data_IF_075707724094
#
_entry.id   IF_075707724094
#
_cell.length_a   1.000
_cell.length_b   1.000
_cell.length_c   1.000
_cell.angle_alpha   90.00
_cell.angle_beta   90.00
_cell.angle_gamma   90.00
#
_symmetry.space_group_name_H-M   'P 1'
#
loop_
_entity.id
_entity.type
_entity.pdbx_description
1 polymer ?
#
# COMPACT_ATOMS: atom_id res chain seq x y z
N UNK A 1 48.38 73.50 15.61
CA UNK A 1 47.62 72.87 15.41
C UNK A 1 48.14 71.38 14.89
N UNK A 2 48.35 70.68 15.75
CA UNK A 2 49.00 69.80 16.09
C UNK A 2 49.23 68.60 14.79
N UNK A 3 50.43 68.51 14.40
CA UNK A 3 50.73 66.95 13.09
C UNK A 3 50.40 65.90 13.66
N UNK A 4 50.01 65.58 14.91
CA UNK A 4 50.28 64.25 15.69
C UNK A 4 48.24 64.27 15.26
N UNK A 5 47.49 64.97 15.12
CA UNK A 5 46.42 65.09 14.98
C UNK A 5 45.62 64.56 14.03
N UNK A 6 46.76 65.29 12.83
CA UNK A 6 46.27 64.85 11.22
C UNK A 6 46.71 63.52 11.12
N UNK A 7 47.87 62.62 11.78
CA UNK A 7 48.35 61.59 11.42
C UNK A 7 47.26 60.38 12.26
N UNK A 8 46.59 60.95 13.03
CA UNK A 8 45.79 60.15 13.66
C UNK A 8 43.85 60.08 12.93
N UNK A 9 44.11 61.38 12.10
CA UNK A 9 42.64 61.59 11.99
C UNK A 9 42.72 60.41 10.70
N UNK A 10 44.11 60.26 9.82
CA UNK A 10 44.38 59.72 8.48
C UNK A 10 44.71 58.46 8.61
N UNK A 11 45.20 57.93 9.65
CA UNK A 11 44.84 56.33 10.47
C UNK A 11 43.20 55.96 11.05
N UNK A 12 43.37 56.73 11.38
CA UNK A 12 41.75 56.40 11.64
C UNK A 12 40.40 56.48 10.64
N UNK A 13 40.60 57.41 9.78
CA UNK A 13 39.83 57.59 8.41
C UNK A 13 40.23 56.92 7.20
N UNK A 14 41.15 55.92 7.31
CA UNK A 14 42.03 54.77 6.51
C UNK A 14 41.67 53.87 6.91
N UNK A 15 41.67 53.23 7.95
CA UNK A 15 41.92 51.99 9.02
C UNK A 15 40.55 51.77 9.32
N UNK A 16 39.97 52.25 9.69
CA UNK A 16 38.71 52.01 10.02
C UNK A 16 37.73 50.98 9.67
N UNK A 17 37.35 52.00 8.17
CA UNK A 17 36.92 51.51 7.00
C UNK A 17 36.97 50.10 6.51
N UNK A 18 38.08 49.39 6.77
CA UNK A 18 39.34 48.51 6.27
C UNK A 18 39.19 47.53 6.96
N UNK A 19 39.01 47.63 8.32
CA UNK A 19 38.94 46.93 9.33
C UNK A 19 37.31 46.40 9.51
N UNK A 20 36.39 47.66 9.43
CA UNK A 20 34.66 47.13 9.01
C UNK A 20 34.80 46.08 7.90
N UNK A 21 35.20 46.53 6.69
CA UNK A 21 35.31 45.73 5.37
C UNK A 21 35.29 43.89 5.93
N UNK A 22 36.41 43.88 6.35
CA UNK A 22 37.38 42.81 6.93
C UNK A 22 36.15 42.06 7.78
N UNK A 23 36.07 42.90 8.70
CA UNK A 23 34.70 42.13 9.49
C UNK A 23 33.63 41.73 8.92
N UNK A 24 33.08 42.38 8.27
CA UNK A 24 32.14 42.00 7.48
C UNK A 24 32.14 40.93 6.36
N UNK A 25 33.45 40.93 5.53
CA UNK A 25 33.68 39.84 4.82
C UNK A 25 33.83 38.11 6.14
N UNK A 26 34.42 38.97 7.15
CA UNK A 26 34.48 36.99 7.90
C UNK A 26 33.09 36.68 8.44
N UNK A 27 32.38 37.64 8.56
CA UNK A 27 30.96 37.83 9.28
C UNK A 27 30.42 36.82 7.74
N UNK A 28 30.49 37.23 6.63
CA UNK A 28 29.80 36.83 5.58
C UNK A 28 30.56 35.40 5.15
N UNK A 29 32.08 34.84 5.61
CA UNK A 29 32.56 33.86 5.38
C UNK A 29 32.33 32.90 6.37
N UNK A 30 31.63 33.19 7.31
CA UNK A 30 30.80 31.82 8.40
C UNK A 30 29.49 31.41 7.52
N UNK A 31 29.34 30.21 7.42
CA UNK A 31 28.17 29.76 6.61
C UNK A 31 27.65 28.12 8.20
N UNK A 32 26.83 28.18 8.70
CA UNK A 32 26.36 27.32 9.10
C UNK A 32 25.59 25.65 8.56
N UNK A 33 26.16 24.82 8.80
CA UNK A 33 25.93 23.77 7.64
C UNK A 33 24.59 22.94 9.03
N UNK A 34 23.47 22.68 8.65
CA UNK A 34 22.66 21.54 9.71
C UNK A 34 22.63 19.77 9.55
N UNK A 35 22.81 19.04 10.60
CA UNK A 35 23.29 18.27 10.59
C UNK A 35 22.32 16.83 9.45
N UNK A 36 21.06 17.52 9.01
CA UNK A 36 20.64 17.05 7.87
C UNK A 36 21.01 17.16 6.44
N UNK A 37 22.19 18.32 6.57
CA UNK A 37 22.14 18.71 5.45
C UNK A 37 24.32 18.37 4.76
N UNK A 38 24.21 18.52 3.97
CA UNK A 38 26.04 17.92 3.54
C UNK A 38 26.12 19.30 2.48
N UNK A 39 26.99 20.36 2.64
CA UNK A 39 27.66 20.92 1.98
C UNK A 39 28.62 20.70 0.59
N UNK A 40 28.28 20.46 -0.60
CA UNK A 40 29.16 20.52 -1.67
C UNK A 40 29.73 22.18 -1.93
N UNK A 41 31.42 21.51 -1.67
CA UNK A 41 32.02 23.50 -2.40
C UNK A 41 32.80 23.22 -3.19
N UNK A 42 32.33 24.38 -3.79
CA UNK A 42 33.11 24.60 -4.92
C UNK A 42 34.28 25.72 -5.17
N UNK A 43 35.15 25.64 -5.43
CA UNK A 43 36.49 26.66 -5.48
C UNK A 43 36.50 26.86 -6.38
N UNK A 44 36.96 28.36 -7.39
CA UNK A 44 36.69 28.69 -8.65
C UNK A 44 35.84 27.78 -9.28
N UNK A 45 34.70 27.67 -9.25
CA UNK A 45 33.56 26.95 -10.15
C UNK A 45 34.53 25.17 -10.05
N UNK A 46 35.14 24.36 -9.57
CA UNK A 46 35.50 23.38 -9.33
C UNK A 46 35.21 23.15 -8.33
N UNK A 47 34.78 21.89 -8.15
CA UNK A 47 34.34 20.83 -6.93
C UNK A 47 35.51 20.51 -6.18
N UNK A 48 35.71 20.58 -4.92
CA UNK A 48 36.81 20.26 -3.72
C UNK A 48 36.53 19.46 -2.84
N UNK A 49 35.33 19.63 -2.10
CA UNK A 49 34.97 18.41 -1.22
C UNK A 49 33.26 18.65 -0.85
N UNK A 50 33.24 17.59 -0.03
CA UNK A 50 32.08 17.43 0.51
C UNK A 50 32.38 18.49 2.11
N UNK A 51 31.42 18.91 2.63
CA UNK A 51 31.59 19.45 4.14
C UNK A 51 30.48 18.89 4.76
N UNK A 52 31.37 18.17 6.30
CA UNK A 52 30.64 17.95 6.80
C UNK A 52 29.72 19.04 8.01
N UNK A 53 28.57 18.50 8.64
CA UNK A 53 27.54 19.92 9.71
C UNK A 53 28.75 20.10 10.68
N UNK A 54 28.07 21.67 10.84
CA UNK A 54 29.27 22.26 11.45
C UNK A 54 29.25 24.13 11.14
N UNK A 55 30.04 24.99 11.79
CA UNK A 55 30.91 25.74 11.28
C UNK A 55 31.21 25.97 10.37
N UNK A 56 31.35 26.05 9.09
CA UNK A 56 32.65 26.58 8.26
C UNK A 56 32.78 27.88 7.45
N UNK A 57 34.30 27.89 7.41
CA UNK A 57 34.34 29.42 6.90
C UNK A 57 34.60 29.05 5.15
N UNK A 58 33.85 29.82 4.13
CA UNK A 58 33.87 29.74 3.20
C UNK A 58 33.96 31.22 2.29
N UNK A 59 35.12 31.30 1.93
CA UNK A 59 35.47 32.77 1.35
C UNK A 59 34.45 33.21 0.27
N UNK A 60 33.69 34.09 0.39
CA UNK A 60 32.17 34.20 -0.74
C UNK A 60 32.62 34.74 -1.64
N UNK A 61 34.41 35.26 -2.16
CA UNK A 61 34.47 35.46 -3.63
C UNK A 61 35.13 34.32 -4.60
N UNK A 62 35.97 33.25 -3.98
CA UNK A 62 36.41 32.52 -4.39
C UNK A 62 35.85 31.14 -4.31
N UNK A 63 35.14 31.24 -3.61
CA UNK A 63 34.24 29.67 -2.92
C UNK A 63 33.04 29.94 -2.80
N UNK A 64 32.06 28.77 -3.16
CA UNK A 64 30.27 28.80 -3.48
C UNK A 64 30.41 27.41 -2.51
N UNK A 65 29.35 27.60 -1.83
CA UNK A 65 28.75 26.23 -1.42
C UNK A 65 27.42 25.90 -1.58
N UNK A 66 26.59 24.82 -1.91
CA UNK A 66 25.60 24.52 -2.11
C UNK A 66 25.21 23.58 -1.35
N UNK A 67 23.69 23.53 -0.34
CA UNK A 67 23.18 22.49 0.69
C UNK A 67 22.39 21.56 0.19
N UNK A 68 22.87 20.69 0.56
CA UNK A 68 21.97 19.45 -0.08
C UNK A 68 21.36 18.69 1.14
N UNK A 69 20.09 18.67 1.02
CA UNK A 69 18.99 17.51 1.93
C UNK A 69 19.07 16.29 1.82
N UNK A 70 19.68 15.66 3.11
CA UNK A 70 20.53 14.09 3.21
C UNK A 70 19.05 13.16 3.99
N UNK A 71 17.81 14.36 4.30
CA UNK A 71 16.59 13.59 4.85
C UNK A 71 15.56 12.39 3.02
N UNK A 72 15.07 11.67 4.16
CA UNK A 72 14.14 11.23 3.18
C UNK A 72 13.00 12.63 2.49
N UNK A 73 12.77 12.21 1.29
CA UNK A 73 11.58 12.93 0.67
C UNK A 73 10.83 12.45 -0.04
N UNK A 74 9.73 12.89 -0.47
CA UNK A 74 8.77 12.33 -1.24
C UNK A 74 8.76 13.32 -2.25
N UNK A 75 8.40 12.42 -3.63
CA UNK A 75 7.79 12.86 -4.67
C UNK A 75 6.94 12.59 -5.15
N UNK A 76 5.81 13.60 -5.49
CA UNK A 76 4.41 13.03 -6.31
C UNK A 76 4.72 12.80 -7.59
N UNK A 77 4.49 11.49 -8.28
CA UNK A 77 4.10 11.33 -9.74
C UNK A 77 2.77 11.72 -10.00
N UNK A 78 2.38 12.61 -10.79
CA UNK A 78 1.22 12.94 -11.24
C UNK A 78 0.67 11.54 -12.32
N UNK A 79 -0.82 11.90 -12.03
CA UNK A 79 -1.45 10.68 -12.85
C UNK A 79 -0.95 10.40 -13.95
N UNK A 80 -0.65 9.19 -14.46
CA UNK A 80 -0.15 8.60 -15.74
C UNK A 80 -1.37 7.74 -16.43
N UNK A 81 -1.46 8.11 -18.29
CA UNK A 81 -1.97 7.48 -18.62
C UNK A 81 -1.44 6.37 -19.11
N UNK A 82 -1.63 5.00 -18.95
CA UNK A 82 -1.31 3.59 -19.52
C UNK A 82 -1.88 3.01 -19.62
N UNK A 83 -1.27 1.96 -21.10
CA UNK A 83 -2.59 0.52 -21.70
C UNK A 83 -1.41 -0.36 -20.66
N UNK A 84 -2.44 -1.34 -20.36
CA UNK A 84 -2.04 -2.53 -19.54
C UNK A 84 -2.06 -3.33 -20.75
N UNK A 85 -1.38 -4.86 -20.35
CA UNK A 85 -0.77 -6.06 -21.45
C UNK A 85 -2.20 -6.14 -21.49
N UNK A 86 -3.14 -6.50 -20.72
CA UNK A 86 -4.43 -6.77 -21.35
C UNK A 86 -5.36 -5.51 -22.46
N UNK A 87 -4.96 -4.46 -22.51
CA UNK A 87 -5.14 -3.61 -23.86
C UNK A 87 -6.40 -2.46 -22.50
N UNK A 88 -6.28 -2.41 -21.23
CA UNK A 88 -6.74 -1.45 -21.44
C UNK A 88 -6.24 -0.77 -20.25
N UNK A 89 -6.75 0.82 -20.52
CA UNK A 89 -6.46 2.33 -20.43
C UNK A 89 -6.52 2.57 -18.80
N UNK A 90 -5.31 2.46 -18.43
CA UNK A 90 -5.47 2.68 -16.73
C UNK A 90 -4.98 4.30 -16.35
N UNK A 91 -4.94 4.71 -15.45
CA UNK A 91 -4.74 6.25 -15.14
C UNK A 91 -3.94 6.02 -13.54
N UNK A 92 -2.70 6.05 -13.44
CA UNK A 92 -2.33 5.63 -12.01
C UNK A 92 -1.21 6.63 -11.63
N UNK A 93 -1.39 7.35 -10.15
CA UNK A 93 -0.46 7.87 -9.52
C UNK A 93 0.14 7.34 -8.75
N UNK A 94 1.10 7.42 -8.17
CA UNK A 94 2.85 6.96 -7.41
C UNK A 94 3.22 8.30 -6.42
N UNK A 95 3.98 7.47 -5.21
CA UNK A 95 4.40 8.15 -4.69
C UNK A 95 5.96 7.66 -3.83
N UNK A 96 7.29 8.77 -4.91
CA UNK A 96 8.26 7.92 -4.90
C UNK A 96 9.00 8.66 -3.65
N UNK A 97 9.71 7.74 -2.57
CA UNK A 97 10.15 8.13 -1.54
C UNK A 97 11.66 7.77 -1.94
N UNK A 98 12.93 9.08 -1.74
CA UNK A 98 14.09 9.00 -2.07
C UNK A 98 15.07 9.68 -0.77
N UNK A 99 16.02 9.64 -0.76
CA UNK A 99 17.13 10.31 -0.23
C UNK A 99 18.18 10.45 -0.59
N UNK A 100 18.86 11.33 -0.63
CA UNK A 100 20.53 11.68 -1.14
C UNK A 100 21.55 11.24 -0.28
N UNK A 101 22.45 9.93 -1.22
CA UNK A 101 23.02 9.28 -0.03
C UNK A 101 24.84 10.10 -0.89
N UNK A 102 24.70 10.93 -2.41
CA UNK A 102 26.37 11.50 -2.65
C UNK A 102 25.58 12.65 -2.59
N UNK A 103 26.03 13.89 -1.90
CA UNK A 103 25.45 15.20 -2.19
C UNK A 103 26.37 15.59 -3.28
N UNK A 104 27.44 15.18 -3.97
CA UNK A 104 28.83 15.64 -5.18
C UNK A 104 27.67 15.37 -5.97
N UNK A 105 27.58 14.16 -6.10
CA UNK A 105 26.75 13.16 -7.52
C UNK A 105 25.36 14.22 -7.85
N UNK A 106 24.67 14.50 -6.76
CA UNK A 106 23.25 14.61 -7.22
C UNK A 106 23.37 16.16 -7.13
N UNK A 107 24.19 16.65 -7.25
CA UNK A 107 24.62 18.20 -7.98
C UNK A 107 25.22 18.36 -9.26
N UNK A 108 26.39 17.64 -9.42
CA UNK A 108 27.04 17.43 -10.45
C UNK A 108 26.47 16.80 -11.56
N UNK A 109 25.84 15.66 -11.46
CA UNK A 109 25.35 14.95 -12.53
C UNK A 109 24.21 14.97 -12.94
N UNK A 110 22.99 15.98 -12.32
CA UNK A 110 21.67 16.19 -12.56
C UNK A 110 21.48 17.92 -11.75
N UNK A 111 20.98 18.63 -12.90
CA UNK A 111 20.57 20.37 -12.34
C UNK A 111 19.48 19.94 -11.56
N UNK A 112 18.47 19.41 -11.80
CA UNK A 112 17.36 19.37 -10.84
C UNK A 112 16.90 17.62 -10.94
N UNK A 113 17.55 17.08 -9.79
CA UNK A 113 17.13 15.99 -9.16
C UNK A 113 15.65 15.74 -8.92
N UNK A 114 14.78 16.42 -8.36
CA UNK A 114 13.43 16.29 -7.54
C UNK A 114 13.16 16.07 -9.08
N UNK A 115 12.93 16.70 -10.30
CA UNK A 115 12.28 17.01 -11.85
C UNK A 115 12.89 15.64 -12.04
N UNK A 116 14.08 15.17 -12.51
CA UNK A 116 14.91 14.36 -12.89
C UNK A 116 14.09 12.91 -12.70
N UNK A 117 14.12 12.41 -10.93
CA UNK A 117 13.26 11.73 -10.64
C UNK A 117 11.86 11.78 -10.95
N UNK A 118 10.99 12.60 -10.92
CA UNK A 118 9.58 12.27 -11.05
C UNK A 118 9.53 12.22 -12.41
N UNK A 119 10.24 12.65 -13.80
CA UNK A 119 10.31 11.71 -14.71
C UNK A 119 10.48 10.56 -15.29
N UNK A 120 11.76 10.38 -14.85
CA UNK A 120 12.21 8.86 -14.88
C UNK A 120 11.47 7.14 -14.19
N UNK A 121 10.46 8.36 -13.33
CA UNK A 121 9.55 7.22 -12.15
C UNK A 121 8.17 7.20 -13.39
N UNK A 122 7.79 8.20 -13.89
CA UNK A 122 6.89 7.96 -14.78
C UNK A 122 7.12 7.49 -16.24
N UNK A 123 8.33 7.73 -16.69
CA UNK A 123 8.58 6.23 -17.63
C UNK A 123 8.72 4.75 -17.07
N UNK A 124 9.16 4.80 -15.96
CA UNK A 124 9.46 3.20 -15.53
C UNK A 124 8.15 3.06 -15.07
N UNK A 125 7.40 3.80 -14.33
CA UNK A 125 6.02 3.38 -14.18
C UNK A 125 4.86 2.93 -15.26
N UNK A 126 5.48 3.69 -16.53
CA UNK A 126 4.63 3.39 -17.59
C UNK A 126 4.92 2.46 -18.11
N UNK A 127 6.23 1.71 -18.55
CA UNK A 127 6.72 0.50 -19.25
C UNK A 127 6.40 -0.40 -18.02
N UNK A 128 6.34 -0.33 -17.01
CA UNK A 128 6.14 -1.73 -16.24
C UNK A 128 4.49 -1.90 -16.14
N UNK A 129 3.71 -0.94 -16.29
CA UNK A 129 2.22 -1.18 -16.20
C UNK A 129 1.98 -1.80 -17.74
N UNK A 130 2.67 -1.25 -18.59
CA UNK A 130 2.33 -1.90 -20.49
C UNK A 130 2.97 -3.54 -20.29
N UNK A 131 3.73 -3.71 -18.96
CA UNK A 131 4.09 -4.89 -19.36
C UNK A 131 3.11 -6.19 -18.47
N UNK A 132 2.31 -5.54 -17.08
CA UNK A 132 1.56 -6.78 -16.27
C UNK A 132 0.10 -6.58 -17.03
N UNK A 133 -1.00 -7.39 -16.52
CA UNK A 133 -2.16 -7.57 -16.52
C UNK A 133 -3.32 -6.68 -15.47
N UNK A 134 -3.73 -6.02 -15.87
CA UNK A 134 -5.09 -5.01 -14.96
C UNK A 134 -5.24 -6.21 -13.52
N UNK A 135 -5.29 -7.71 -13.49
CA UNK A 135 -5.54 -8.00 -12.25
C UNK A 135 -4.23 -8.25 -11.33
N UNK A 136 -3.11 -8.03 -11.79
CA UNK A 136 -1.92 -7.98 -11.26
C UNK A 136 -2.13 -7.38 -10.65
N UNK A 137 -1.82 -5.71 -11.05
CA UNK A 137 -1.80 -4.38 -10.99
C UNK A 137 -2.90 -4.17 -9.72
N UNK A 138 -3.53 -4.77 -9.62
CA UNK A 138 -4.88 -4.72 -8.53
C UNK A 138 -5.07 -5.52 -7.09
N UNK A 139 -4.14 -7.02 -7.63
CA UNK A 139 -4.24 -7.80 -6.64
C UNK A 139 -2.57 -7.55 -6.02
N UNK A 140 -1.75 -7.56 -6.87
CA UNK A 140 -0.29 -7.33 -6.20
C UNK A 140 0.51 -6.03 -6.50
N UNK A 141 0.11 -5.05 -6.09
CA UNK A 141 0.70 -3.68 -6.09
C UNK A 141 1.65 -3.75 -5.51
N UNK A 142 2.34 -4.46 -4.49
CA UNK A 142 3.63 -4.51 -3.65
C UNK A 142 4.55 -4.50 -4.82
N UNK A 143 4.33 -5.95 -5.89
CA UNK A 143 5.18 -6.58 -6.24
C UNK A 143 5.61 -5.62 -7.63
N UNK A 144 4.39 -5.05 -8.44
CA UNK A 144 4.37 -3.88 -9.23
C UNK A 144 5.09 -2.94 -8.57
N UNK A 145 4.68 -2.22 -7.60
CA UNK A 145 6.45 -1.12 -6.84
C UNK A 145 7.37 -1.05 -6.82
N UNK A 146 8.02 -2.54 -6.32
CA UNK A 146 8.96 -2.88 -6.36
C UNK A 146 9.36 -3.15 -7.76
N UNK A 147 8.97 -3.46 -8.72
CA UNK A 147 9.38 -3.57 -9.55
C UNK A 147 9.37 -1.74 -10.29
N UNK A 148 9.04 -1.10 -10.23
CA UNK A 148 9.00 -0.08 -10.61
C UNK A 148 10.41 0.88 -9.53
N UNK A 149 10.71 0.15 -8.36
CA UNK A 149 11.39 1.01 -7.90
C UNK A 149 12.58 0.58 -8.12
N UNK A 150 12.64 -0.66 -8.49
CA UNK A 150 14.47 -1.59 -8.93
C UNK A 150 14.77 -0.41 -9.97
N UNK A 151 13.68 -0.60 -11.29
CA UNK A 151 14.44 0.32 -12.68
C UNK A 151 14.74 1.83 -12.14
N UNK A 152 13.68 2.75 -11.12
CA UNK A 152 13.84 3.84 -10.95
C UNK A 152 15.58 4.09 -9.91
N UNK A 153 15.60 3.21 -9.35
CA UNK A 153 16.73 2.83 -8.27
C UNK A 153 18.29 2.63 -9.46
N UNK A 154 18.31 1.67 -10.03
CA UNK A 154 19.21 1.44 -10.68
C UNK A 154 20.16 2.59 -11.74
N UNK A 155 19.10 3.78 -12.29
CA UNK A 155 19.37 4.69 -12.84
C UNK A 155 19.59 5.82 -12.21
N UNK A 156 19.13 6.28 -11.10
CA UNK A 156 19.51 7.29 -9.84
C UNK A 156 20.72 6.93 -9.02
N UNK A 157 21.02 5.76 -9.19
CA UNK A 157 22.59 5.35 -8.14
C UNK A 157 23.81 6.13 -8.89
N UNK A 158 23.39 6.32 -10.58
CA UNK A 158 24.50 7.23 -10.99
C UNK A 158 24.74 8.64 -10.37
N UNK A 159 23.13 9.44 -9.89
CA UNK A 159 23.02 10.69 -9.45
C UNK A 159 23.45 10.73 -7.52
N UNK A 160 23.69 9.74 -7.24
CA UNK A 160 23.80 9.33 -5.81
C UNK A 160 22.61 9.55 -4.86
N UNK A 161 21.35 9.06 -5.48
CA UNK A 161 20.15 9.00 -4.67
C UNK A 161 19.29 7.57 -5.00
N UNK A 162 19.14 7.26 -3.31
CA UNK A 162 18.48 5.68 -3.32
C UNK A 162 17.53 5.93 -3.37
N UNK A 163 16.42 5.21 -3.67
CA UNK A 163 15.11 5.11 -3.91
C UNK A 163 14.92 3.89 -2.48
N UNK A 164 14.03 4.38 -1.64
CA UNK A 164 13.64 3.96 -0.39
C UNK A 164 12.40 2.88 -0.86
N UNK A 165 11.47 3.19 -1.12
CA UNK A 165 10.20 2.72 -1.72
C UNK A 165 9.40 3.64 -2.59
N UNK A 166 8.37 2.96 -3.79
CA UNK A 166 7.68 3.54 -3.95
C UNK A 166 6.03 2.83 -3.81
N UNK A 167 5.38 4.45 -4.21
CA UNK A 167 4.01 3.61 -3.68
C UNK A 167 2.84 4.26 -4.21
N UNK A 168 2.24 3.00 -5.08
CA UNK A 168 1.09 3.52 -6.12
C UNK A 168 -0.44 3.91 -5.60
N UNK A 169 -0.78 5.44 -5.68
CA UNK A 169 -1.44 5.59 -4.89
C UNK A 169 -2.60 5.06 -4.89
N UNK A 170 -3.16 5.72 -6.49
CA UNK A 170 -4.70 5.57 -7.31
C UNK A 170 -4.26 5.02 -8.34
N UNK A 171 -5.33 3.74 -8.73
CA UNK A 171 -5.51 3.53 -10.14
C UNK A 171 -6.83 3.66 -10.53
N UNK A 172 -7.09 4.29 -11.71
CA UNK A 172 -8.62 4.51 -12.07
C UNK A 172 -8.70 3.54 -13.47
N UNK A 173 -9.59 2.62 -13.54
CA UNK A 173 -10.20 2.34 -14.46
C UNK A 173 -11.05 2.82 -15.41
N UNK A 174 -11.44 2.28 -16.95
CA UNK A 174 -12.53 3.19 -17.03
C UNK A 174 -14.47 2.52 -16.79
N UNK A 175 -15.10 3.00 -16.12
CA UNK A 175 -16.55 2.52 -15.88
C UNK A 175 -17.17 1.40 -16.61
N UNK A 176 -16.97 1.02 -17.90
CA UNK A 176 -17.31 0.00 -18.38
C UNK A 176 -16.55 -1.41 -17.71
N UNK A 177 -15.32 -1.16 -17.70
CA UNK A 177 -14.57 -1.88 -17.16
C UNK A 177 -15.15 -2.26 -15.50
N UNK A 178 -14.75 -1.11 -14.36
CA UNK A 178 -15.79 -1.75 -13.42
C UNK A 178 -16.73 -2.08 -13.10
N UNK A 179 -17.40 -2.14 -14.29
CA UNK A 179 -19.06 -3.15 -14.01
C UNK A 179 -19.25 -4.41 -14.88
N UNK A 180 -18.08 -4.51 -15.92
CA UNK A 180 -17.77 -6.04 -15.76
C UNK A 180 -17.26 -6.71 -14.98
N UNK A 181 -16.16 -6.21 -14.07
CA UNK A 181 -15.36 -6.72 -13.44
C UNK A 181 -16.25 -6.73 -11.54
N UNK A 182 -17.02 -6.33 -11.53
CA UNK A 182 -18.11 -6.04 -10.84
C UNK A 182 -18.93 -7.42 -10.74
N UNK A 183 -19.68 -7.57 -12.01
CA UNK A 183 -20.52 -9.14 -12.52
C UNK A 183 -19.46 -10.34 -12.40
N UNK A 184 -18.29 -9.80 -13.10
CA UNK A 184 -17.28 -11.35 -12.89
C UNK A 184 -16.77 -11.96 -11.29
N UNK A 185 -16.79 -10.45 -10.34
CA UNK A 185 -16.57 -10.80 -8.65
C UNK A 185 -17.97 -11.51 -8.46
N UNK A 186 -19.34 -10.78 -8.85
CA UNK A 186 -20.33 -11.72 -8.33
C UNK A 186 -20.42 -12.73 -8.46
N UNK A 187 -20.20 -13.55 -10.02
CA UNK A 187 -20.18 -14.46 -10.32
C UNK A 187 -19.57 -15.36 -9.78
N UNK A 188 -18.40 -15.11 -9.82
CA UNK A 188 -17.06 -16.10 -9.00
C UNK A 188 -17.94 -16.13 -7.22
N UNK A 189 -18.28 -15.18 -6.59
CA UNK A 189 -18.12 -14.91 -5.19
C UNK A 189 -19.58 -16.21 -5.52
N UNK A 190 -20.72 -16.30 -6.15
CA UNK A 190 -21.96 -17.08 -6.30
C UNK A 190 -21.08 -18.65 -6.58
N UNK A 191 -20.47 -18.53 -7.39
CA UNK A 191 -19.93 -20.28 -7.34
C UNK A 191 -19.08 -20.41 -6.51
N UNK A 192 -18.19 -19.87 -5.24
CA UNK A 192 -17.68 -20.19 -3.90
C UNK A 192 -18.74 -20.28 -3.06
N UNK A 193 -20.08 -19.80 -3.38
CA UNK A 193 -21.17 -19.88 -2.16
C UNK A 193 -21.87 -21.10 -2.62
N UNK A 194 -21.77 -21.66 -3.83
CA UNK A 194 -22.45 -22.52 -4.10
C UNK A 194 -21.64 -24.11 -3.76
N UNK A 195 -20.08 -24.09 -3.94
CA UNK A 195 -19.45 -25.13 -3.59
C UNK A 195 -19.32 -24.76 -2.40
N UNK A 196 -19.16 -24.12 -1.24
CA UNK A 196 -19.07 -24.23 0.09
C UNK A 196 -20.61 -25.03 0.60
N UNK A 197 -21.50 -24.69 -0.06
CA UNK A 197 -22.88 -24.57 0.46
C UNK A 197 -23.10 -26.37 -0.07
N UNK A 198 -22.81 -26.96 -0.67
CA UNK A 198 -22.72 -28.23 -1.14
C UNK A 198 -21.74 -29.08 -0.35
N UNK A 199 -20.63 -28.51 -0.23
CA UNK A 199 -19.34 -29.28 0.81
C UNK A 199 -19.83 -29.58 2.37
N UNK A 200 -20.81 -28.03 2.59
CA UNK A 200 -21.12 -28.05 3.83
C UNK A 200 -22.47 -29.01 3.84
N UNK A 201 -23.43 -29.57 2.50
CA UNK A 201 -24.13 -30.57 3.07
C UNK A 201 -23.90 -32.20 3.11
N UNK A 202 -22.78 -31.91 1.92
CA UNK A 202 -22.01 -33.44 2.22
C UNK A 202 -21.60 -33.86 3.84
N UNK A 203 -20.47 -32.71 4.37
CA UNK A 203 -20.60 -32.70 5.71
C UNK A 203 -21.31 -32.55 6.49
N UNK A 204 -22.61 -32.21 6.41
CA UNK A 204 -24.14 -32.50 7.14
C UNK A 204 -24.63 -33.51 7.37
N UNK A 205 -24.83 -34.28 5.83
CA UNK A 205 -25.49 -35.59 5.27
C UNK A 205 -24.16 -36.89 6.78
N UNK A 206 -23.46 -36.11 5.81
CA UNK A 206 -22.16 -37.83 6.67
C UNK A 206 -22.55 -37.39 8.33
N UNK A 207 -22.44 -36.54 8.98
CA UNK A 207 -22.76 -35.63 10.26
C UNK A 207 -23.97 -36.50 10.66
N UNK A 208 -24.97 -36.69 10.18
CA UNK A 208 -26.37 -36.88 10.34
C UNK A 208 -26.94 -38.47 10.52
N UNK A 209 -25.49 -38.60 9.30
CA UNK A 209 -25.88 -40.45 9.08
C UNK A 209 -25.44 -40.82 10.50
N UNK A 210 -24.01 -40.55 10.82
CA UNK A 210 -23.29 -40.68 11.55
C UNK A 210 -24.00 -40.87 12.58
N UNK A 211 -24.74 -39.63 13.54
CA UNK A 211 -25.51 -39.40 14.68
C UNK A 211 -27.02 -40.38 14.63
N UNK A 212 -27.66 -40.66 13.65
CA UNK A 212 -28.40 -41.55 13.26
C UNK A 212 -28.25 -42.87 14.06
N UNK A 213 -27.00 -43.02 13.26
CA UNK A 213 -26.35 -44.95 13.69
C UNK A 213 -26.08 -44.80 15.57
N UNK A 214 -25.57 -43.63 15.89
CA UNK A 214 -25.60 -43.50 16.98
C UNK A 214 -26.77 -43.73 17.69
N UNK A 215 -27.47 -42.84 17.68
CA UNK A 215 -28.94 -43.17 18.39
C UNK A 215 -29.70 -44.47 17.88
N UNK A 216 -29.33 -45.51 17.41
CA UNK A 216 -30.25 -46.31 17.01
C UNK A 216 -29.78 -47.49 17.58
N UNK A 217 -28.39 -47.31 18.33
CA UNK A 217 -27.38 -48.12 19.01
C UNK A 217 -27.77 -48.10 20.73
N UNK A 218 -28.59 -46.87 21.43
CA UNK A 218 -28.80 -46.61 22.33
C UNK A 218 -30.25 -46.96 22.48
N UNK A 219 -30.94 -47.44 23.10
CA UNK A 219 -32.32 -47.44 23.33
C UNK A 219 -32.70 -46.40 24.32
N UNK A 220 -33.62 -45.74 23.76
CA UNK A 220 -34.59 -44.48 23.98
C UNK A 220 -33.72 -43.01 23.74
N UNK A 221 -32.74 -43.25 22.85
CA UNK A 221 -31.53 -42.28 22.28
C UNK A 221 -33.20 -40.89 21.17
N UNK A 222 -34.06 -41.96 20.58
CA UNK A 222 -34.81 -41.65 19.30
C UNK A 222 -35.77 -40.70 19.93
N UNK A 223 -36.22 -40.91 21.01
CA UNK A 223 -37.45 -40.66 22.19
C UNK A 223 -37.47 -39.49 23.14
N UNK A 224 -35.70 -39.22 23.32
CA UNK A 224 -35.18 -37.95 23.91
C UNK A 224 -35.28 -36.70 22.76
N UNK A 225 -34.85 -37.47 21.29
CA UNK A 225 -34.48 -36.62 20.38
C UNK A 225 -35.48 -35.71 19.98
N UNK A 226 -36.96 -36.81 19.94
CA UNK A 226 -38.12 -36.32 19.49
C UNK A 226 -39.08 -35.10 20.35
N UNK A 227 -38.28 -35.44 21.41
CA UNK A 227 -38.79 -34.91 22.39
C UNK A 227 -37.95 -33.32 22.48
N UNK A 228 -36.72 -33.25 22.40
CA UNK A 228 -35.77 -32.26 21.95
C UNK A 228 -36.88 -31.43 21.19
N UNK A 229 -36.96 -32.00 20.04
CA UNK A 229 -37.52 -31.19 19.15
C UNK A 229 -38.36 -30.90 19.01
N UNK A 230 -39.76 -31.59 19.59
CA UNK A 230 -40.89 -31.14 19.96
C UNK A 230 -40.49 -29.45 20.95
N UNK A 231 -39.61 -29.89 21.72
CA UNK A 231 -39.41 -28.63 22.37
C UNK A 231 -38.52 -27.25 21.83
N UNK A 232 -37.87 -27.65 20.96
CA UNK A 232 -37.22 -26.74 20.19
C UNK A 232 -38.30 -25.66 19.23
N UNK A 233 -39.18 -26.47 18.73
CA UNK A 233 -40.81 -26.22 18.12
C UNK A 233 -41.72 -25.48 18.81
N UNK A 234 -41.74 -25.64 19.92
CA UNK A 234 -42.74 -25.30 21.01
C UNK A 234 -41.69 -24.05 21.37
N UNK A 235 -40.88 -23.51 21.74
CA UNK A 235 -39.87 -22.68 21.47
C UNK A 235 -40.06 -21.17 20.82
N UNK A 236 -40.30 -21.61 19.68
CA UNK A 236 -40.56 -20.46 18.77
C UNK A 236 -41.68 -19.49 18.48
N UNK A 237 -42.41 -18.55 18.89
CA UNK A 237 -43.07 -17.83 19.11
C UNK A 237 -44.24 -17.64 18.02
N UNK A 238 -44.35 -18.76 17.06
CA UNK A 238 -44.88 -18.86 16.00
C UNK A 238 -45.86 -19.79 15.93
N UNK A 239 -47.19 -19.31 15.78
CA UNK A 239 -48.82 -20.03 16.06
C UNK A 239 -48.92 -20.88 14.71
N UNK A 240 -48.26 -21.25 13.96
CA UNK A 240 -48.32 -22.04 12.86
C UNK A 240 -47.64 -23.39 13.02
N UNK A 241 -47.94 -24.23 12.84
CA UNK A 241 -46.86 -25.96 13.07
C UNK A 241 -47.58 -26.63 12.15
N UNK A 242 -46.72 -26.35 10.85
CA UNK A 242 -46.69 -27.51 9.75
C UNK A 242 -45.89 -28.87 10.41
N UNK A 243 -46.71 -29.97 10.60
CA UNK A 243 -46.49 -31.35 10.15
C UNK A 243 -46.09 -32.00 8.86
N UNK A 244 -44.81 -32.24 8.39
CA UNK A 244 -45.12 -33.27 7.47
C UNK A 244 -44.37 -34.77 8.12
N UNK A 245 -46.02 -35.31 7.50
CA UNK A 245 -46.10 -36.70 8.67
C UNK A 245 -45.47 -37.40 6.60
N UNK A 246 -44.29 -38.11 7.16
CA UNK A 246 -44.06 -39.43 6.24
C UNK A 246 -45.05 -40.13 5.89
N UNK A 247 -45.13 -40.29 4.55
CA UNK A 247 -46.54 -41.21 3.97
C UNK A 247 -46.26 -42.44 4.03
N UNK A 248 -45.13 -43.07 4.60
CA UNK A 248 -44.76 -44.54 5.19
C UNK A 248 -45.41 -44.19 6.88
N UNK A 249 -45.16 -43.51 7.51
CA UNK A 249 -45.71 -43.74 8.94
C UNK A 249 -47.39 -43.61 8.54
N UNK A 250 -47.90 -43.28 7.80
CA UNK A 250 -49.62 -43.44 7.26
C UNK A 250 -50.05 -44.41 6.76
N UNK A 251 -49.06 -44.97 5.70
CA UNK A 251 -48.94 -46.21 5.43
C UNK A 251 -49.13 -47.33 6.86
N UNK A 252 -48.61 -47.49 7.44
CA UNK A 252 -47.64 -47.83 8.59
C UNK A 252 -49.26 -47.73 9.57
N UNK A 253 -49.79 -47.12 10.49
CA UNK A 253 -51.15 -46.53 10.84
C UNK A 253 -52.34 -47.30 10.13
N UNK A 254 -52.40 -47.23 8.62
CA UNK A 254 -53.46 -47.58 7.74
C UNK A 254 -53.06 -49.65 7.70
N UNK A 255 -52.19 -49.65 7.74
CA UNK A 255 -51.91 -51.24 8.12
C UNK A 255 -52.24 -51.45 9.44
N UNK A 256 -52.16 -51.75 10.35
CA UNK A 256 -52.46 -51.83 11.59
C UNK A 256 -54.11 -51.32 12.10
N UNK A 257 -54.17 -50.59 11.53
CA UNK A 257 -56.14 -50.29 11.02
C UNK A 257 -56.84 -51.38 10.00
N UNK A 258 -56.03 -51.86 9.86
CA UNK A 258 -56.42 -53.09 8.37
C UNK A 258 -56.26 -53.87 9.18
N UNK A 259 -55.41 -54.68 10.12
CA UNK A 259 -55.28 -56.12 10.67
C UNK A 259 -56.17 -55.95 12.24
N UNK A 260 -56.41 -54.34 13.11
CA UNK A 260 -57.47 -54.59 13.65
C UNK A 260 -58.89 -54.99 13.57
N UNK A 261 -59.17 -54.61 12.54
CA UNK A 261 -60.48 -54.42 11.89
C UNK A 261 -60.63 -55.68 11.24
N UNK A 262 -60.00 -56.63 10.37
CA UNK A 262 -59.96 -57.56 10.01
C UNK A 262 -60.37 -58.50 11.12
N UNK A 263 -59.76 -58.62 12.12
CA UNK A 263 -60.01 -59.53 13.08
C UNK A 263 -61.38 -59.32 13.64
N UNK A 264 -61.99 -58.89 13.98
CA UNK A 264 -63.90 -58.83 14.14
C UNK A 264 -64.76 -59.20 13.11
N UNK A 265 -64.74 -60.08 11.79
CA UNK A 265 -65.23 -60.70 11.23
C UNK A 265 -65.26 -62.23 10.59
N UNK A 266 -64.76 -63.12 12.35
CA UNK A 266 -64.82 -64.08 12.20
C UNK A 266 -65.26 -64.54 13.76
N UNK A 267 -66.05 -64.65 13.83
CA UNK A 267 -67.49 -65.29 14.84
C UNK A 267 -68.73 -64.68 14.20
#
# INVERSE_FOLDING_TARGET
>A
MNVVGRIIDFLFSGFVPIIILLGIIILASLKQINQYERGVKFTMGRFTTIVEPGWRIILPVFQSMKKVDIRTKAVEVPDQEAMTKDNIQTTISAVVYYKVVDAAKSILEVENFFWAVSQLAQTSMRNVIGEVALDDLLTQRNVVAERIKNLVDESTEEWGIDIISVELKDIKVPESMIRTMAKQAEAEREKKATIIASEGEVIAAVNLAKAARTMVEVPGALHLRTLNSINDISSDQSNTIIFAVPLEVLRAVEGLGKKFLGSKKSE
#
